data_IF_564703877338
#
_entry.id   IF_564703877338
#
_cell.length_a   1.000
_cell.length_b   1.000
_cell.length_c   1.000
_cell.angle_alpha   90.00
_cell.angle_beta   90.00
_cell.angle_gamma   90.00
#
_symmetry.space_group_name_H-M   'P 1'
#
loop_
_entity.id
_entity.type
_entity.pdbx_description
1 polymer ?
#
# COMPACT_ATOMS: atom_id res chain seq x y z
N UNK A 1 20.17 23.73 -9.07
CA UNK A 1 19.43 23.28 -8.30
C UNK A 1 19.21 23.78 -6.81
N UNK A 2 17.82 24.19 -6.61
CA UNK A 2 17.70 25.15 -5.47
C UNK A 2 18.36 23.85 -4.21
N UNK A 3 19.21 24.69 -3.02
CA UNK A 3 18.96 23.36 -1.54
C UNK A 3 17.84 23.18 -1.15
N UNK A 4 17.13 23.38 -1.38
CA UNK A 4 15.44 23.26 -0.76
C UNK A 4 14.87 21.90 -1.54
N UNK A 5 15.16 21.96 -2.75
CA UNK A 5 14.95 20.89 -3.97
C UNK A 5 15.19 19.40 -3.46
N UNK A 6 17.35 19.55 -3.42
CA UNK A 6 17.55 18.73 -3.03
C UNK A 6 16.91 17.67 -1.87
N UNK A 7 17.00 19.27 -0.43
CA UNK A 7 16.46 18.59 0.84
C UNK A 7 15.15 17.41 0.82
N UNK A 8 13.74 17.95 0.02
CA UNK A 8 12.86 17.69 -0.33
C UNK A 8 12.89 16.26 -0.95
N UNK A 9 13.87 15.79 -1.97
CA UNK A 9 13.70 14.63 -2.41
C UNK A 9 14.75 13.83 -2.04
N UNK A 10 15.56 14.32 -0.94
CA UNK A 10 16.31 13.55 0.24
C UNK A 10 15.22 12.81 1.07
N UNK A 11 14.58 13.74 1.69
CA UNK A 11 13.46 13.32 2.86
C UNK A 11 12.08 12.13 2.02
N UNK A 12 12.15 12.24 0.68
CA UNK A 12 11.27 11.43 -0.31
C UNK A 12 11.98 10.03 -0.19
N UNK A 13 13.02 10.00 -0.40
CA UNK A 13 13.48 8.52 -0.67
C UNK A 13 14.05 8.00 0.97
N UNK A 14 14.24 8.72 1.46
CA UNK A 14 14.17 8.24 3.08
C UNK A 14 12.96 7.45 3.75
N UNK A 15 11.59 8.27 3.37
CA UNK A 15 9.99 7.74 3.64
C UNK A 15 9.97 6.32 3.38
N UNK A 16 10.15 6.31 1.75
CA UNK A 16 10.29 5.64 0.76
C UNK A 16 10.63 3.92 0.82
N UNK A 17 12.49 4.25 1.29
CA UNK A 17 13.09 2.97 2.02
C UNK A 17 12.46 3.00 3.13
N UNK A 18 12.26 3.07 4.10
CA UNK A 18 11.64 3.07 5.68
C UNK A 18 10.56 2.48 5.51
N UNK A 19 9.37 2.77 4.64
CA UNK A 19 7.85 1.98 4.26
C UNK A 19 8.78 0.89 3.39
N UNK A 20 9.77 0.57 2.68
CA UNK A 20 9.92 -0.35 1.95
C UNK A 20 10.44 -1.71 2.75
N UNK A 21 11.52 -0.97 3.81
CA UNK A 21 12.26 -2.15 4.55
C UNK A 21 10.67 -2.81 5.88
N UNK A 22 9.83 -2.10 5.87
CA UNK A 22 9.13 -1.98 7.50
C UNK A 22 7.93 -2.89 6.26
N UNK A 23 7.62 -3.35 4.95
CA UNK A 23 7.02 -4.28 4.68
C UNK A 23 7.68 -5.43 4.20
N UNK A 24 9.08 -5.11 4.39
CA UNK A 24 9.74 -6.25 3.70
C UNK A 24 9.61 -7.54 5.20
N UNK A 25 10.16 -6.82 6.40
CA UNK A 25 10.31 -7.39 7.57
C UNK A 25 8.96 -7.93 8.06
N UNK A 26 7.79 -7.46 7.82
CA UNK A 26 6.18 -8.00 7.69
C UNK A 26 5.82 -9.18 7.21
N UNK A 27 6.67 -9.32 5.95
CA UNK A 27 6.43 -10.42 5.08
C UNK A 27 7.32 -11.68 5.24
N UNK A 28 8.55 -11.46 5.79
CA UNK A 28 9.73 -12.14 6.27
C UNK A 28 8.89 -12.63 8.12
N UNK A 29 7.72 -12.31 8.51
CA UNK A 29 7.24 -12.44 9.91
C UNK A 29 6.31 -13.52 9.00
N UNK A 30 5.84 -13.09 8.42
CA UNK A 30 4.47 -13.88 8.33
C UNK A 30 4.83 -15.02 7.20
N UNK A 31 6.13 -15.39 6.47
CA UNK A 31 6.69 -16.42 5.83
C UNK A 31 7.46 -17.56 7.16
N UNK A 32 7.94 -16.83 7.96
CA UNK A 32 8.18 -17.68 9.10
C UNK A 32 6.95 -18.58 9.93
N UNK A 33 6.03 -17.55 10.24
CA UNK A 33 4.86 -18.11 10.74
C UNK A 33 4.07 -18.90 9.86
N UNK A 34 4.06 -18.72 8.12
CA UNK A 34 3.33 -20.11 7.83
C UNK A 34 4.07 -21.47 7.69
N UNK A 35 5.35 -21.28 7.70
CA UNK A 35 6.29 -22.41 7.79
C UNK A 35 6.32 -22.89 8.98
N UNK A 36 5.73 -22.41 10.52
CA UNK A 36 5.43 -22.68 11.48
C UNK A 36 4.39 -23.51 11.51
N UNK A 37 3.24 -22.80 11.15
CA UNK A 37 2.13 -23.46 10.87
C UNK A 37 1.96 -25.04 9.97
N UNK A 38 2.85 -24.75 8.91
CA UNK A 38 3.00 -26.31 7.93
C UNK A 38 3.65 -27.17 8.54
N UNK A 39 4.63 -27.07 9.27
CA UNK A 39 5.08 -27.93 10.47
C UNK A 39 4.31 -28.72 11.17
N UNK A 40 3.24 -27.99 11.93
CA UNK A 40 2.13 -28.50 12.72
C UNK A 40 1.28 -29.43 12.04
N UNK A 41 0.97 -28.71 10.68
CA UNK A 41 -0.31 -29.59 10.01
C UNK A 41 0.40 -30.38 9.46
N UNK A 42 1.60 -30.86 8.98
CA UNK A 42 2.01 -32.05 8.61
C UNK A 42 2.51 -33.20 9.53
N UNK A 43 2.42 -32.54 11.03
CA UNK A 43 2.59 -33.87 11.65
C UNK A 43 1.17 -34.28 12.27
N UNK A 44 0.77 -33.40 12.37
CA UNK A 44 -1.42 -33.93 12.40
C UNK A 44 -1.63 -34.52 11.53
N UNK A 45 -1.32 -33.95 10.20
CA UNK A 45 -1.64 -35.32 8.81
C UNK A 45 -0.85 -36.37 8.94
N UNK A 46 -0.25 -36.36 9.25
CA UNK A 46 1.03 -37.96 9.45
C UNK A 46 0.31 -39.00 10.93
N UNK A 47 0.05 -38.20 11.89
CA UNK A 47 -0.87 -38.68 12.72
C UNK A 47 -2.18 -39.01 12.34
N UNK A 48 -2.99 -38.25 11.32
CA UNK A 48 -4.35 -38.68 10.71
C UNK A 48 -4.40 -40.17 10.33
N UNK A 49 -3.26 -40.52 9.12
CA UNK A 49 -2.67 -41.16 8.35
C UNK A 49 -2.20 -42.27 9.30
N UNK A 50 -1.19 -42.59 10.19
CA UNK A 50 -1.45 -43.34 10.96
C UNK A 50 -2.29 -43.92 11.97
N UNK A 51 -3.50 -43.33 11.98
CA UNK A 51 -4.61 -43.82 12.65
C UNK A 51 -5.63 -44.50 11.99
N UNK A 52 -5.89 -44.44 10.51
CA UNK A 52 -6.25 -45.64 9.52
C UNK A 52 -6.05 -46.76 9.27
N UNK A 53 -6.43 -47.38 9.71
CA UNK A 53 -6.06 -48.82 9.97
C UNK A 53 -6.47 -49.69 8.62
N UNK A 54 -7.42 -49.23 7.60
CA UNK A 54 -7.85 -50.23 6.64
C UNK A 54 -7.13 -49.13 5.62
N UNK A 55 -7.58 -50.01 4.39
CA UNK A 55 -7.20 -49.30 2.94
C UNK A 55 -8.21 -48.25 2.63
N UNK A 56 -9.36 -48.81 2.91
CA UNK A 56 -10.56 -47.72 2.49
C UNK A 56 -10.18 -46.25 3.47
N UNK A 57 -9.90 -46.40 5.08
CA UNK A 57 -9.60 -45.55 5.65
C UNK A 57 -8.74 -44.71 4.92
N UNK A 58 -7.16 -45.28 4.95
CA UNK A 58 -6.24 -44.49 4.29
C UNK A 58 -6.27 -43.88 3.38
N UNK A 59 -7.20 -44.14 2.24
CA UNK A 59 -7.08 -43.23 0.96
C UNK A 59 -8.75 -42.12 1.57
N UNK A 60 -9.38 -42.54 2.36
CA UNK A 60 -10.47 -41.44 2.39
C UNK A 60 -9.52 -40.14 3.07
N UNK A 61 -8.55 -40.68 3.86
CA UNK A 61 -7.75 -39.92 5.12
C UNK A 61 -6.74 -38.90 3.86
N UNK A 62 -6.30 -39.33 3.09
CA UNK A 62 -5.31 -39.20 2.42
C UNK A 62 -6.44 -37.97 0.86
N UNK A 63 -7.48 -38.37 1.01
CA UNK A 63 -8.46 -37.18 0.43
C UNK A 63 -8.66 -36.28 0.74
N UNK A 64 -8.86 -36.41 1.85
CA UNK A 64 -9.27 -35.28 2.90
C UNK A 64 -7.71 -34.44 3.26
N UNK A 65 -6.83 -34.52 3.24
CA UNK A 65 -5.56 -34.20 3.54
C UNK A 65 -5.45 -33.17 2.29
N UNK A 66 -5.59 -33.87 0.73
CA UNK A 66 -5.49 -33.75 -0.24
C UNK A 66 -6.00 -32.13 -0.54
N UNK A 67 -7.78 -32.19 0.26
CA UNK A 67 -8.49 -31.55 -0.07
C UNK A 67 -7.90 -30.08 1.28
N UNK A 68 -7.68 -30.19 2.16
CA UNK A 68 -7.07 -29.28 3.43
C UNK A 68 -5.61 -28.84 2.11
N UNK A 69 -5.07 -28.68 1.93
CA UNK A 69 -3.81 -28.40 1.56
C UNK A 69 -4.25 -28.06 0.08
N UNK A 70 -5.22 -28.20 -0.82
CA UNK A 70 -6.00 -27.28 -1.71
C UNK A 70 -6.76 -25.91 -1.09
N UNK A 71 -7.17 -26.07 -0.16
CA UNK A 71 -7.87 -24.76 0.13
C UNK A 71 -7.05 -24.14 1.07
N UNK A 72 -5.46 -24.52 1.60
CA UNK A 72 -5.00 -23.82 2.29
C UNK A 72 -4.01 -22.97 1.57
N UNK A 73 -3.64 -23.90 0.24
CA UNK A 73 -3.18 -23.17 -0.64
C UNK A 73 -4.18 -21.87 -1.57
N UNK A 74 -4.82 -22.13 -1.41
CA UNK A 74 -5.75 -20.91 -2.84
C UNK A 74 -6.05 -20.08 -1.69
N UNK A 75 -6.42 -20.16 -0.05
CA UNK A 75 -6.19 -18.66 1.10
C UNK A 75 -5.29 -18.32 1.00
N UNK A 76 -3.88 -19.14 1.08
CA UNK A 76 -2.76 -18.40 1.26
C UNK A 76 -2.46 -17.32 -0.36
N UNK A 77 -2.69 -17.53 -1.54
CA UNK A 77 -2.75 -17.26 -2.71
C UNK A 77 -3.80 -16.26 -2.87
N UNK A 78 -4.39 -16.20 -2.67
CA UNK A 78 -5.71 -15.32 -2.76
C UNK A 78 -5.58 -13.70 -1.40
N UNK A 79 -5.22 -14.39 -0.48
CA UNK A 79 -3.85 -13.41 0.41
C UNK A 79 -3.37 -12.69 0.26
N UNK A 80 -1.97 -13.21 -0.32
CA UNK A 80 -0.88 -12.64 -1.19
C UNK A 80 -1.36 -11.81 -2.24
N UNK A 81 -2.12 -12.30 -3.18
CA UNK A 81 -2.55 -11.56 -4.44
C UNK A 81 -3.93 -9.81 -3.45
N UNK A 82 -4.13 -10.08 -2.43
CA UNK A 82 -4.74 -9.18 -1.92
C UNK A 82 -4.20 -7.94 -1.59
N UNK A 83 -2.54 -8.82 -0.79
CA UNK A 83 -2.07 -7.41 -0.13
C UNK A 83 -0.80 -7.47 -1.44
N UNK A 84 -0.40 -8.06 -2.85
CA UNK A 84 -0.04 -7.41 -3.66
C UNK A 84 -0.76 -6.37 -4.52
N UNK A 85 -2.13 -6.72 -5.00
CA UNK A 85 -2.62 -5.36 -5.23
C UNK A 85 -3.27 -4.00 -4.56
N UNK A 86 -3.06 -4.54 -2.81
CA UNK A 86 -3.09 -3.53 -2.04
C UNK A 86 -1.78 -2.27 -2.35
N UNK A 87 -0.49 -3.15 -2.83
CA UNK A 87 0.43 -2.50 -2.06
C UNK A 87 0.57 -1.22 -3.84
N UNK A 88 0.15 -2.43 -4.67
CA UNK A 88 0.92 -1.53 -6.22
C UNK A 88 -0.57 -0.13 -6.16
N UNK A 89 -1.53 -0.88 -5.70
CA UNK A 89 -2.48 0.68 -5.62
C UNK A 89 -1.91 1.54 -4.64
N UNK A 90 -1.42 1.64 -3.24
CA UNK A 90 -0.72 2.39 -2.52
C UNK A 90 0.69 2.96 -2.98
N UNK A 91 1.37 2.39 -3.61
CA UNK A 91 2.19 3.03 -4.36
C UNK A 91 1.92 4.01 -5.85
N UNK A 92 0.95 3.46 -6.15
CA UNK A 92 0.27 4.27 -7.54
C UNK A 92 -0.03 5.78 -6.77
N UNK A 93 -1.01 5.78 -5.38
CA UNK A 93 -1.39 6.65 -5.24
C UNK A 93 -0.13 7.88 -4.45
N UNK A 94 1.32 7.17 -3.79
CA UNK A 94 1.92 7.74 -3.62
C UNK A 94 2.65 8.68 -4.42
N UNK A 95 2.65 7.66 -5.76
CA UNK A 95 3.30 8.49 -7.04
C UNK A 95 2.77 9.70 -7.45
N UNK A 96 1.37 9.43 -7.37
CA UNK A 96 0.49 10.71 -7.42
C UNK A 96 0.42 11.53 -6.43
N UNK A 97 0.43 11.45 -5.52
CA UNK A 97 0.61 12.70 -4.52
C UNK A 97 1.64 13.41 -4.41
N UNK A 98 3.20 12.69 -4.78
CA UNK A 98 4.36 13.28 -5.48
C UNK A 98 4.51 14.06 -6.67
N UNK A 99 3.79 13.48 -7.61
CA UNK A 99 3.90 14.38 -8.77
C UNK A 99 2.99 15.73 -8.71
N UNK A 100 1.75 15.42 -8.08
CA UNK A 100 0.84 16.96 -7.83
C UNK A 100 1.83 17.40 -6.78
N UNK A 101 2.67 17.29 -5.49
CA UNK A 101 3.62 18.41 -5.11
C UNK A 101 4.26 19.21 -5.74
N UNK A 102 4.86 18.01 -6.29
CA UNK A 102 6.19 18.79 -6.92
C UNK A 102 5.01 19.64 -8.45
N UNK A 103 4.50 19.18 -8.71
CA UNK A 103 3.46 20.21 -9.74
C UNK A 103 3.50 21.65 -8.60
N UNK A 104 3.01 21.70 -7.79
CA UNK A 104 2.74 22.95 -6.94
C UNK A 104 3.96 23.44 -6.75
N UNK A 105 4.59 23.02 -6.52
CA UNK A 105 6.16 23.72 -6.27
C UNK A 105 6.67 24.32 -7.34
N UNK A 106 6.79 23.31 -8.51
CA UNK A 106 7.78 24.26 -9.70
C UNK A 106 6.43 25.20 -9.71
N UNK A 107 4.81 25.82 -9.57
CA UNK A 107 4.37 27.14 -10.11
C UNK A 107 4.76 27.43 -9.13
N UNK A 108 5.26 27.18 -7.72
CA UNK A 108 5.28 28.59 -6.82
C UNK A 108 6.73 28.87 -7.08
N UNK A 109 8.10 28.17 -8.01
CA UNK A 109 9.04 28.57 -8.51
C UNK A 109 8.79 29.43 -9.20
N UNK A 110 8.28 29.17 -10.35
CA UNK A 110 7.79 29.95 -11.16
C UNK A 110 7.23 31.43 -11.05
N UNK A 111 6.07 31.44 -10.01
CA UNK A 111 5.55 32.62 -9.79
C UNK A 111 6.66 33.58 -8.66
N UNK A 112 7.43 32.86 -8.46
CA UNK A 112 8.89 33.94 -7.41
C UNK A 112 9.78 34.71 -8.64
N UNK A 113 10.11 33.30 -9.61
CA UNK A 113 11.25 33.72 -10.25
C UNK A 113 10.27 35.08 -11.48
N UNK A 114 9.43 35.09 -11.53
CA UNK A 114 8.56 36.08 -12.38
C UNK A 114 8.13 37.68 -11.50
N UNK A 115 7.76 37.39 -10.16
CA UNK A 115 8.32 38.05 -9.09
C UNK A 115 9.28 39.08 -9.25
N UNK A 116 10.15 38.49 -9.21
CA UNK A 116 11.50 38.76 -9.03
C UNK A 116 12.25 39.52 -10.11
N UNK A 117 11.87 38.77 -11.15
CA UNK A 117 12.12 39.56 -12.84
C UNK A 117 11.10 40.86 -13.14
N UNK A 118 10.11 40.59 -12.72
CA UNK A 118 9.21 42.13 -12.86
C UNK A 118 9.37 43.87 -11.89
N UNK A 119 10.13 42.99 -10.64
CA UNK A 119 10.84 43.27 -9.63
C UNK A 119 11.94 44.37 -10.15
N UNK A 120 12.72 43.68 -10.43
CA UNK A 120 14.13 44.16 -11.74
C UNK A 120 13.72 44.81 -12.60
N UNK A 121 13.06 44.42 -13.62
CA UNK A 121 12.79 45.53 -14.39
C UNK A 121 11.79 46.78 -14.10
N UNK A 122 11.07 46.33 -13.09
CA UNK A 122 10.49 48.15 -12.43
C UNK A 122 11.24 49.03 -11.83
N UNK A 123 12.64 48.86 -11.40
CA UNK A 123 13.56 49.00 -10.59
C UNK A 123 14.47 49.88 -11.87
N UNK A 124 14.77 48.87 -12.97
CA UNK A 124 15.78 49.34 -14.16
C UNK A 124 15.33 50.25 -14.74
N UNK A 125 13.06 50.67 -14.89
CA UNK A 125 12.95 51.44 -15.73
C UNK A 125 12.95 52.48 -15.30
N UNK A 126 13.34 52.97 -13.58
CA UNK A 126 13.34 53.69 -12.58
C UNK A 126 11.70 54.51 -12.84
N UNK A 127 10.66 54.37 -13.20
CA UNK A 127 9.52 54.80 -13.41
C UNK A 127 9.00 54.90 -12.29
N UNK A 128 8.86 53.48 -11.65
CA UNK A 128 8.12 53.18 -10.19
C UNK A 128 8.71 53.47 -8.97
N UNK A 129 8.41 53.84 -7.94
CA UNK A 129 8.63 54.04 -6.45
C UNK A 129 8.94 53.10 -6.02
N UNK A 130 10.49 53.04 -5.33
CA UNK A 130 10.42 51.46 -4.69
C UNK A 130 9.82 51.54 -3.81
N UNK A 131 8.70 52.08 -3.11
CA UNK A 131 8.08 51.52 -2.36
C UNK A 131 6.72 50.71 -2.89
N UNK A 132 6.29 51.03 -4.47
CA UNK A 132 5.38 50.35 -5.11
C UNK A 132 5.51 48.87 -5.39
N UNK A 133 7.10 48.89 -5.90
CA UNK A 133 7.70 48.25 -6.73
C UNK A 133 8.01 46.29 -4.70
N UNK A 134 8.32 47.48 -3.97
CA UNK A 134 8.46 46.40 -2.98
C UNK A 134 6.81 45.70 -2.48
N UNK A 135 5.29 46.95 -2.72
CA UNK A 135 3.76 46.00 -2.29
C UNK A 135 3.72 45.35 -3.07
N UNK A 136 4.15 45.28 -4.80
CA UNK A 136 3.46 44.43 -6.05
C UNK A 136 4.65 42.94 -5.55
N UNK A 137 6.31 43.38 -5.40
CA UNK A 137 6.74 42.27 -5.38
C UNK A 137 6.27 40.98 -3.94
N UNK A 138 5.58 41.52 -2.73
CA UNK A 138 4.66 41.39 -1.43
C UNK A 138 3.86 40.47 -2.13
N UNK A 139 2.95 41.44 -2.78
CA UNK A 139 1.56 40.84 -3.43
C UNK A 139 1.58 39.51 -4.41
N UNK A 140 2.35 39.50 -5.15
CA UNK A 140 3.13 38.66 -5.79
C UNK A 140 3.24 37.32 -5.13
N UNK A 141 4.61 37.42 -3.98
CA UNK A 141 5.02 36.43 -3.72
C UNK A 141 3.74 35.81 -2.69
N UNK A 142 2.88 36.44 -1.76
CA UNK A 142 1.90 35.84 -1.22
C UNK A 142 0.66 35.01 -2.15
N UNK A 143 0.42 35.76 -3.36
CA UNK A 143 -0.31 35.35 -4.56
C UNK A 143 -0.27 33.65 -4.65
N UNK A 144 1.13 33.43 -4.90
CA UNK A 144 2.27 32.81 -5.14
C UNK A 144 2.43 31.01 -4.07
N UNK A 145 2.22 31.85 -2.40
CA UNK A 145 2.03 31.64 -1.36
C UNK A 145 0.69 30.50 -1.12
N UNK A 146 -0.17 31.54 -1.66
CA UNK A 146 -1.93 31.40 -1.17
C UNK A 146 -1.84 29.81 -2.57
N UNK A 147 -1.86 29.90 -3.60
CA UNK A 147 -1.75 28.80 -4.69
C UNK A 147 -1.43 27.61 -4.14
N UNK A 148 0.20 27.91 -3.68
CA UNK A 148 1.01 26.07 -2.95
C UNK A 148 0.10 25.91 -1.87
N UNK A 149 -0.49 26.23 -1.09
CA UNK A 149 -1.13 26.10 0.08
C UNK A 149 -2.47 25.42 -0.04
N UNK A 150 -3.16 26.32 -1.03
CA UNK A 150 -4.28 25.55 -1.54
C UNK A 150 -4.31 24.09 -2.02
N UNK A 151 -3.50 24.07 -3.31
CA UNK A 151 -2.87 23.32 -3.79
C UNK A 151 -2.71 22.02 -2.89
N UNK A 152 -1.60 21.90 -1.80
CA UNK A 152 -1.24 21.44 -0.64
C UNK A 152 -2.57 20.23 -0.32
N UNK A 153 -3.82 21.57 0.03
CA UNK A 153 -4.49 21.87 1.01
C UNK A 153 -5.50 20.48 -0.52
N UNK A 154 -5.99 20.84 -1.43
CA UNK A 154 -6.65 19.75 -2.03
C UNK A 154 -5.90 18.40 -2.70
N UNK A 155 -4.36 18.38 -2.45
CA UNK A 155 -3.81 16.82 -2.49
C UNK A 155 -4.06 16.21 -1.23
N UNK A 156 -4.34 16.83 -0.22
CA UNK A 156 -4.62 16.46 0.96
C UNK A 156 -5.87 15.85 1.60
N UNK A 157 -6.69 16.68 0.49
CA UNK A 157 -8.55 16.17 1.06
C UNK A 157 -8.74 14.27 -0.01
N UNK A 158 -7.32 13.77 -0.65
CA UNK A 158 -7.29 12.51 -1.35
C UNK A 158 -7.38 11.27 -0.15
N UNK A 159 -7.21 11.73 1.19
CA UNK A 159 -7.23 10.39 2.07
C UNK A 159 -8.16 9.82 2.08
N UNK A 160 -9.45 10.30 1.78
CA UNK A 160 -10.49 8.89 1.55
C UNK A 160 -10.16 7.04 0.83
N UNK A 161 -9.03 7.97 -0.01
CA UNK A 161 -8.50 6.65 -1.30
C UNK A 161 -8.14 5.94 -0.19
N UNK A 162 -6.97 6.31 0.38
CA UNK A 162 -6.43 5.08 1.05
C UNK A 162 -7.38 3.97 2.19
N UNK A 163 -8.56 4.93 2.62
CA UNK A 163 -9.22 4.06 3.57
C UNK A 163 -10.18 3.00 2.44
N UNK A 164 -10.19 3.31 1.40
CA UNK A 164 -11.10 2.59 0.18
C UNK A 164 -10.31 1.08 0.07
N UNK A 165 -8.72 1.37 -0.20
CA UNK A 165 -7.69 0.43 -0.58
C UNK A 165 -7.74 -0.23 0.78
N UNK A 166 -7.68 -0.18 1.91
CA UNK A 166 -7.55 -0.65 2.92
C UNK A 166 -8.96 -1.79 3.06
N UNK A 167 -10.03 -0.72 3.49
CA UNK A 167 -11.18 -2.04 2.52
C UNK A 167 -11.08 -2.88 1.59
N UNK A 168 -10.72 -2.73 0.63
CA UNK A 168 -11.03 -3.77 -0.24
C UNK A 168 -9.98 -4.72 -0.34
N UNK A 169 -8.54 -4.53 0.56
CA UNK A 169 -7.63 -5.39 0.71
C UNK A 169 -8.70 -6.37 2.34
N UNK A 170 -8.83 -5.43 3.20
CA UNK A 170 -9.70 -6.37 4.45
C UNK A 170 -10.90 -7.20 3.56
N UNK A 171 -11.87 -7.17 2.79
CA UNK A 171 -12.98 -7.54 2.50
C UNK A 171 -12.61 -9.02 1.16
N UNK A 172 -10.99 -8.99 0.42
CA UNK A 172 -10.47 -9.91 -0.33
C UNK A 172 -10.10 -11.48 0.91
N UNK A 173 -9.39 -10.42 1.69
CA UNK A 173 -8.78 -11.54 2.91
C UNK A 173 -10.35 -12.11 3.43
N UNK A 174 -11.29 -11.68 3.99
CA UNK A 174 -12.15 -11.61 5.03
C UNK A 174 -12.94 -12.97 3.77
N UNK A 175 -13.19 -12.73 2.46
CA UNK A 175 -13.87 -13.55 1.55
C UNK A 175 -12.84 -14.76 1.09
N UNK A 176 -11.11 -14.93 1.36
CA UNK A 176 -10.44 -16.03 1.45
C UNK A 176 -10.44 -17.30 2.39
N UNK A 177 -10.52 -16.29 4.02
CA UNK A 177 -11.07 -16.99 4.89
C UNK A 177 -11.92 -18.00 5.07
N UNK A 178 -13.45 -16.98 4.47
CA UNK A 178 -14.78 -17.37 4.29
C UNK A 178 -14.55 -18.94 2.67
N UNK A 179 -13.98 -18.90 1.70
CA UNK A 179 -13.81 -20.02 1.06
C UNK A 179 -13.19 -20.83 1.44
N UNK A 180 -11.96 -20.88 2.66
CA UNK A 180 -11.28 -21.71 3.45
C UNK A 180 -11.86 -22.84 3.95
N UNK A 181 -12.85 -21.73 5.45
CA UNK A 181 -13.45 -21.88 5.81
C UNK A 181 -14.52 -22.96 5.36
N UNK A 182 -15.62 -22.77 4.21
CA UNK A 182 -16.44 -23.51 3.46
C UNK A 182 -15.49 -25.13 3.22
N UNK A 183 -14.57 -25.08 2.59
CA UNK A 183 -14.08 -26.01 2.07
C UNK A 183 -13.40 -27.09 2.64
N UNK A 184 -12.74 -26.54 4.07
CA UNK A 184 -12.32 -27.07 5.23
C UNK A 184 -13.39 -28.81 5.75
N UNK A 185 -14.50 -27.29 5.50
CA UNK A 185 -16.08 -28.19 6.48
C UNK A 185 -16.50 -29.44 5.36
N UNK A 186 -16.45 -29.24 4.63
CA UNK A 186 -17.30 -29.78 2.99
C UNK A 186 -15.90 -30.89 3.22
N UNK A 187 -14.88 -30.97 3.10
CA UNK A 187 -13.50 -32.02 3.13
C UNK A 187 -13.50 -32.69 4.64
N UNK A 188 -14.12 -32.13 5.58
CA UNK A 188 -14.79 -32.35 6.27
C UNK A 188 -15.55 -33.85 6.89
N UNK A 189 -16.66 -33.36 6.32
CA UNK A 189 -18.42 -34.32 6.13
C UNK A 189 -18.18 -34.81 5.30
N UNK A 190 -17.22 -34.93 4.08
CA UNK A 190 -16.78 -36.03 3.09
C UNK A 190 -16.02 -36.71 4.31
N UNK A 191 -15.10 -37.09 4.52
CA UNK A 191 -14.23 -38.08 5.47
C UNK A 191 -15.06 -38.27 6.78
N UNK A 192 -16.23 -37.71 6.93
CA UNK A 192 -17.00 -38.01 8.14
C UNK A 192 -18.15 -39.16 7.18
N UNK A 193 -18.78 -38.78 6.94
CA UNK A 193 -19.18 -39.61 5.58
C UNK A 193 -18.20 -40.94 4.97
N UNK A 194 -17.28 -40.69 4.60
CA UNK A 194 -16.34 -41.92 4.13
C UNK A 194 -16.34 -43.11 5.16
N UNK A 195 -16.23 -42.66 6.55
CA UNK A 195 -15.93 -43.21 7.45
C UNK A 195 -17.04 -44.10 8.10
N UNK A 196 -18.38 -43.51 7.39
CA UNK A 196 -19.57 -43.59 8.27
C UNK A 196 -19.91 -43.72 9.33
N UNK A 197 -19.58 -42.16 9.51
CA UNK A 197 -20.06 -41.29 10.73
C UNK A 197 -20.80 -40.30 10.64
#
# INVERSE_FOLDING_TARGET
>A
MSSHQTEYDRKRIEIRTKLSARLNERMARVAVARQATDVKRLDAEGTLLAKASSEAQKAAVDEYIAALNDAMRARRSAADAAVASYRAALDAEIQAREGLVKSALDIFLTDGDFAISQAKADCASGTAKPLDIRINYIAHMNSARSKMVNSIKSIESRKDALLLLINARKADIAEAVTSFTSATETARINLRNTLGM
#
